data_IF_388871125664
#
_entry.id   IF_388871125664
#
_cell.length_a   1.000
_cell.length_b   1.000
_cell.length_c   1.000
_cell.angle_alpha   90.00
_cell.angle_beta   90.00
_cell.angle_gamma   90.00
#
_symmetry.space_group_name_H-M   'P 1'
#
loop_
_entity.id
_entity.type
_entity.pdbx_description
1 polymer ?
#
# COMPACT_ATOMS: atom_id res chain seq x y z
N UNK A 1 -7.76 -5.43 -33.01
CA UNK A 1 -7.90 -3.61 -32.31
C UNK A 1 -6.89 -4.22 -31.09
N UNK A 2 -6.03 -3.23 -30.81
CA UNK A 2 -4.97 -3.45 -29.32
C UNK A 2 -5.81 -3.31 -28.05
N UNK A 3 -5.95 -4.29 -27.43
CA UNK A 3 -6.65 -3.78 -26.00
C UNK A 3 -5.29 -3.31 -24.78
N UNK A 4 -5.54 -1.88 -25.52
CA UNK A 4 -4.48 -0.58 -24.73
C UNK A 4 -4.57 -0.73 -23.41
N UNK A 5 -5.78 -1.19 -22.65
CA UNK A 5 -5.93 -1.57 -21.38
C UNK A 5 -5.03 -2.77 -21.06
N UNK A 6 -4.90 -3.72 -21.37
CA UNK A 6 -3.91 -4.71 -21.06
C UNK A 6 -2.50 -4.50 -21.36
N UNK A 7 -2.39 -3.08 -21.84
CA UNK A 7 -1.13 -2.87 -22.29
C UNK A 7 -0.31 -1.78 -20.49
N UNK A 8 0.70 -3.03 -19.95
CA UNK A 8 0.97 -2.25 -18.79
C UNK A 8 2.36 -1.47 -18.94
N UNK A 9 2.85 -1.51 -20.07
CA UNK A 9 3.54 -0.41 -20.33
C UNK A 9 3.49 1.21 -21.19
N UNK A 10 1.88 0.97 -20.80
CA UNK A 10 0.92 2.51 -21.39
C UNK A 10 1.99 3.76 -21.42
N UNK A 11 2.10 4.50 -22.26
CA UNK A 11 2.86 5.52 -22.29
C UNK A 11 2.35 6.74 -21.75
N UNK A 12 2.37 7.50 -20.68
CA UNK A 12 1.76 8.97 -20.48
C UNK A 12 1.66 9.57 -21.63
N UNK A 13 0.70 9.97 -22.18
CA UNK A 13 0.39 11.29 -22.89
C UNK A 13 1.06 12.75 -22.49
N UNK A 14 1.73 13.47 -23.14
CA UNK A 14 2.00 14.96 -22.54
C UNK A 14 1.16 15.62 -21.87
N UNK A 15 1.95 16.38 -21.13
CA UNK A 15 1.23 17.17 -19.74
C UNK A 15 0.51 18.35 -20.60
N UNK A 16 -0.52 18.59 -21.66
CA UNK A 16 -1.26 19.49 -22.10
C UNK A 16 -2.36 20.13 -21.24
N UNK A 17 -2.21 21.77 -21.27
CA UNK A 17 -3.32 22.46 -20.81
C UNK A 17 -3.70 22.90 -22.17
N UNK A 18 -5.31 23.45 -22.15
CA UNK A 18 -6.24 23.77 -23.17
C UNK A 18 -7.26 24.54 -22.38
N UNK A 19 -7.05 26.44 -22.75
CA UNK A 19 -8.19 27.19 -22.46
C UNK A 19 -9.71 27.02 -23.43
N UNK A 20 -10.49 26.68 -22.35
CA UNK A 20 -11.50 26.59 -22.90
C UNK A 20 -12.65 27.47 -22.66
N UNK A 21 -13.70 28.22 -22.43
CA UNK A 21 -15.02 28.77 -22.28
C UNK A 21 -15.42 27.79 -20.83
N UNK A 22 -15.64 28.73 -19.63
CA UNK A 22 -15.86 27.85 -18.40
C UNK A 22 -17.58 27.10 -19.03
N UNK A 23 -18.39 27.60 -19.67
CA UNK A 23 -19.73 27.01 -20.12
C UNK A 23 -19.39 25.78 -20.76
N UNK A 24 -18.46 25.68 -21.37
CA UNK A 24 -18.32 24.14 -22.14
C UNK A 24 -17.60 23.10 -21.17
N UNK A 25 -16.78 23.93 -19.97
CA UNK A 25 -15.60 22.92 -19.43
C UNK A 25 -16.46 21.84 -18.42
N UNK A 26 -15.98 20.55 -18.36
CA UNK A 26 -15.92 19.89 -17.40
C UNK A 26 -15.99 20.20 -16.36
N UNK A 27 -16.96 19.53 -15.30
CA UNK A 27 -17.37 20.50 -13.98
C UNK A 27 -15.60 19.88 -13.00
N UNK A 28 -14.88 20.84 -13.04
CA UNK A 28 -13.69 20.23 -12.12
C UNK A 28 -14.07 20.24 -10.83
N UNK A 29 -14.88 20.77 -9.92
CA UNK A 29 -15.70 20.48 -8.40
C UNK A 29 -15.80 19.20 -8.49
N UNK A 30 -16.69 18.97 -9.51
CA UNK A 30 -17.38 17.24 -9.35
C UNK A 30 -16.11 16.10 -9.79
N UNK A 31 -15.40 16.54 -10.55
CA UNK A 31 -14.07 15.80 -10.52
C UNK A 31 -13.40 15.69 -9.60
N UNK A 32 -12.94 16.64 -8.79
CA UNK A 32 -12.07 17.01 -7.75
C UNK A 32 -12.49 16.75 -6.51
N UNK A 33 -14.06 16.51 -6.61
CA UNK A 33 -14.92 15.93 -5.01
C UNK A 33 -14.92 14.99 -5.60
N UNK A 34 -15.03 13.94 -6.65
CA UNK A 34 -15.11 12.14 -6.78
C UNK A 34 -13.72 11.62 -6.75
N UNK A 35 -12.48 12.24 -7.00
CA UNK A 35 -11.16 11.99 -6.92
C UNK A 35 -10.62 11.80 -5.09
N UNK A 36 -11.24 13.15 -4.49
CA UNK A 36 -11.14 13.22 -3.21
C UNK A 36 -11.83 12.43 -2.21
N UNK A 37 -13.02 12.03 -2.57
CA UNK A 37 -13.74 10.91 -2.25
C UNK A 37 -13.22 9.72 -2.07
N UNK A 38 -12.41 8.85 -3.37
CA UNK A 38 -12.01 8.03 -4.15
C UNK A 38 -11.14 7.79 -3.01
N UNK A 39 -10.03 8.99 -2.74
CA UNK A 39 -8.39 8.21 -1.79
C UNK A 39 -9.47 8.30 -0.54
N UNK A 40 -10.41 8.82 -0.08
CA UNK A 40 -10.86 8.68 1.40
C UNK A 40 -11.23 7.35 1.93
N UNK A 41 -11.81 7.19 1.00
CA UNK A 41 -12.32 5.37 0.86
C UNK A 41 -11.23 4.27 0.04
N UNK A 42 -10.44 4.82 -0.34
CA UNK A 42 -9.70 3.69 -1.35
C UNK A 42 -8.49 3.66 -0.02
N UNK A 43 -7.66 4.60 0.48
CA UNK A 43 -6.45 4.32 1.24
C UNK A 43 -6.13 3.82 2.15
N UNK A 44 -7.41 3.55 3.36
CA UNK A 44 -7.27 2.72 4.41
C UNK A 44 -7.00 1.21 4.09
N UNK A 45 -7.90 0.77 2.93
CA UNK A 45 -7.54 -0.73 2.45
C UNK A 45 -6.47 -0.53 1.74
N UNK A 46 -5.85 0.10 0.69
CA UNK A 46 -5.01 0.26 -0.14
C UNK A 46 -3.47 -0.08 0.95
N UNK A 47 -3.62 0.64 2.13
CA UNK A 47 -2.47 0.60 2.95
C UNK A 47 -2.64 -1.20 3.65
N UNK A 48 -4.06 -1.49 4.01
CA UNK A 48 -3.99 -2.76 4.55
C UNK A 48 -3.26 -4.06 3.55
N UNK A 49 -3.86 -3.95 2.40
CA UNK A 49 -3.44 -4.33 0.82
C UNK A 49 -2.50 -4.41 0.71
N UNK A 50 -1.41 -3.66 1.11
CA UNK A 50 0.13 -3.54 0.71
C UNK A 50 0.93 -3.94 1.68
N UNK A 51 0.82 -4.03 3.05
CA UNK A 51 0.67 -4.97 4.15
C UNK A 51 0.51 -6.70 4.20
N UNK A 52 -0.65 -6.96 3.19
CA UNK A 52 -1.14 -8.16 2.91
C UNK A 52 0.15 -8.86 2.01
N UNK A 53 -0.15 -7.94 0.88
CA UNK A 53 1.23 -8.56 -0.66
C UNK A 53 2.69 -8.32 0.25
N UNK A 54 2.95 -7.85 0.99
CA UNK A 54 4.42 -7.66 1.58
C UNK A 54 4.62 -9.03 2.55
N UNK A 55 3.42 -9.21 3.47
CA UNK A 55 3.27 -10.80 3.74
C UNK A 55 3.44 -11.96 3.02
N UNK A 56 2.94 -11.98 1.74
CA UNK A 56 2.36 -12.45 0.62
C UNK A 56 4.01 -13.23 0.43
N UNK A 57 4.87 -12.29 -0.02
CA UNK A 57 6.08 -12.06 -0.75
C UNK A 57 7.39 -12.58 0.20
N UNK A 58 6.69 -12.78 1.62
CA UNK A 58 7.98 -12.95 2.28
C UNK A 58 7.32 -14.42 2.76
N UNK A 59 6.18 -14.91 3.18
CA UNK A 59 5.80 -16.08 2.60
C UNK A 59 6.09 -16.99 1.78
N UNK A 60 6.25 -16.23 0.85
CA UNK A 60 6.97 -17.00 -0.88
C UNK A 60 8.09 -16.99 -0.78
N UNK A 61 8.92 -16.05 -0.46
CA UNK A 61 10.63 -16.24 0.29
C UNK A 61 10.80 -17.44 1.10
N UNK A 62 10.53 -17.49 2.14
CA UNK A 62 11.06 -18.65 2.73
C UNK A 62 10.62 -20.01 2.32
N UNK A 63 9.53 -20.25 1.77
CA UNK A 63 8.80 -21.46 1.36
C UNK A 63 9.51 -21.72 -0.34
N UNK A 64 10.08 -20.88 -1.12
CA UNK A 64 10.56 -20.96 -2.47
C UNK A 64 11.08 -22.37 -2.71
N UNK A 65 11.45 -22.93 -2.04
CA UNK A 65 12.81 -23.74 -2.18
C UNK A 65 11.72 -25.01 -2.09
N UNK A 66 10.96 -25.32 -1.01
CA UNK A 66 10.62 -26.49 -0.78
C UNK A 66 9.09 -26.55 -1.72
N UNK A 67 9.01 -25.17 -1.94
CA UNK A 67 7.43 -25.21 -2.83
C UNK A 67 7.60 -25.35 -4.38
N UNK A 68 8.80 -25.29 -4.87
CA UNK A 68 8.66 -24.39 -6.16
C UNK A 68 7.93 -25.33 -6.47
N UNK A 69 8.26 -26.71 -7.18
CA UNK A 69 7.58 -27.21 -7.79
C UNK A 69 5.67 -27.62 -7.98
N UNK A 70 5.25 -27.23 -6.91
CA UNK A 70 3.72 -27.40 -6.72
C UNK A 70 2.98 -26.38 -7.51
N UNK A 71 1.70 -27.13 -8.04
CA UNK A 71 0.81 -25.91 -8.83
C UNK A 71 0.39 -25.04 -7.60
N UNK A 72 0.00 -25.16 -6.65
CA UNK A 72 -0.75 -23.68 -6.10
C UNK A 72 0.44 -22.98 -5.84
N UNK A 73 1.42 -23.13 -5.09
CA UNK A 73 2.65 -22.51 -4.98
C UNK A 73 3.00 -21.45 -6.45
N UNK A 74 2.60 -22.19 -7.49
CA UNK A 74 3.07 -21.36 -8.99
C UNK A 74 1.90 -20.43 -9.05
N UNK A 75 0.54 -20.60 -8.64
CA UNK A 75 -0.35 -19.63 -8.45
C UNK A 75 -0.55 -18.57 -7.48
N UNK A 76 0.28 -19.05 -6.15
CA UNK A 76 0.95 -18.15 -5.06
C UNK A 76 2.15 -17.38 -5.99
N UNK A 77 2.83 -17.79 -6.64
CA UNK A 77 4.21 -16.61 -7.15
C UNK A 77 3.74 -15.79 -8.43
N UNK A 78 1.89 -16.14 -9.24
CA UNK A 78 1.63 -15.55 -10.00
C UNK A 78 0.31 -13.99 -9.25
N UNK A 79 0.01 -14.58 -8.23
CA UNK A 79 -0.61 -13.76 -7.31
C UNK A 79 0.55 -12.69 -7.04
N UNK A 80 1.63 -12.78 -6.69
CA UNK A 80 2.63 -11.51 -6.14
C UNK A 80 3.40 -11.01 -7.48
N UNK A 81 3.08 -11.72 -8.27
CA UNK A 81 3.93 -10.99 -9.42
C UNK A 81 2.51 -10.09 -9.95
N UNK A 82 1.32 -9.93 -9.84
CA UNK A 82 0.24 -9.43 -9.79
C UNK A 82 0.30 -8.55 -8.69
N UNK A 83 0.28 -8.41 -7.81
CA UNK A 83 0.60 -7.61 -6.36
C UNK A 83 1.60 -6.47 -6.99
N UNK A 84 2.51 -7.54 -7.57
CA UNK A 84 3.75 -6.10 -7.74
C UNK A 84 3.71 -4.91 -9.03
N UNK A 85 2.50 -5.43 -9.60
CA UNK A 85 2.67 -5.05 -11.24
C UNK A 85 1.60 -3.87 -10.78
N UNK A 86 0.31 -4.03 -10.18
CA UNK A 86 -0.11 -2.98 -9.37
C UNK A 86 0.24 -1.75 -8.35
N UNK A 87 1.46 -2.04 -7.75
CA UNK A 87 2.26 -1.16 -7.34
C UNK A 87 3.16 -0.28 -8.11
N UNK A 88 3.22 -0.99 -9.32
CA UNK A 88 4.21 -0.56 -10.52
C UNK A 88 3.01 0.56 -11.73
N UNK A 89 1.91 0.50 -11.50
CA UNK A 89 1.12 0.61 -12.43
C UNK A 89 0.58 2.50 -11.19
N UNK A 90 0.75 2.22 -9.87
CA UNK A 90 0.44 3.32 -9.16
C UNK A 90 -0.69 4.49 -9.64
N UNK A 91 -2.07 3.77 -9.29
CA UNK A 91 -3.06 4.68 -9.46
C UNK A 91 -3.13 5.68 -8.88
N UNK A 92 -2.84 5.86 -7.48
CA UNK A 92 -2.90 7.00 -6.75
C UNK A 92 -2.15 7.91 -6.96
N UNK A 93 -0.80 7.61 -7.22
CA UNK A 93 -0.14 8.73 -7.48
C UNK A 93 -0.58 9.19 -8.84
N UNK A 94 -0.78 8.77 -10.13
CA UNK A 94 -1.84 8.94 -11.00
C UNK A 94 -3.05 10.17 -11.05
N UNK A 95 -3.93 9.42 -10.40
CA UNK A 95 -4.91 10.01 -10.01
C UNK A 95 -4.73 11.32 -9.03
N UNK A 96 -3.54 11.55 -8.39
CA UNK A 96 -2.98 12.62 -7.56
C UNK A 96 -2.43 13.76 -8.79
N UNK A 97 -1.57 13.38 -9.72
CA UNK A 97 -0.98 14.48 -10.86
C UNK A 97 -2.30 14.81 -11.75
N UNK A 98 -3.33 13.95 -12.15
CA UNK A 98 -4.23 14.43 -12.98
C UNK A 98 -5.06 15.50 -11.97
N UNK A 99 -5.22 15.17 -10.50
CA UNK A 99 -5.99 16.40 -9.90
C UNK A 99 -5.29 17.48 -9.43
N UNK A 100 -4.00 17.24 -9.73
CA UNK A 100 -3.32 18.83 -9.71
C UNK A 100 -3.10 19.29 -11.07
N UNK A 101 -3.73 18.62 -11.68
CA UNK A 101 -4.06 19.36 -13.36
C UNK A 101 -5.28 20.29 -13.44
N UNK A 102 -6.33 19.97 -12.54
CA UNK A 102 -7.55 20.77 -12.66
C UNK A 102 -7.38 22.17 -12.13
N UNK A 103 -8.30 22.75 -12.76
CA UNK A 103 -8.73 24.32 -12.02
C UNK A 103 -8.63 24.72 -10.73
N UNK A 104 -8.10 25.38 -10.06
CA UNK A 104 -8.47 25.66 -8.64
C UNK A 104 -9.77 26.35 -8.90
N UNK A 105 -10.97 25.79 -8.24
CA UNK A 105 -12.26 26.53 -7.74
C UNK A 105 -12.26 27.96 -7.28
N UNK A 106 -11.49 28.26 -6.53
CA UNK A 106 -11.25 29.80 -5.94
C UNK A 106 -11.18 30.53 -7.40
N UNK A 107 -10.14 30.47 -7.84
CA UNK A 107 -10.27 31.78 -9.01
C UNK A 107 -10.79 31.28 -10.35
N UNK A 108 -12.14 30.71 -10.09
CA UNK A 108 -12.51 30.61 -11.62
C UNK A 108 -13.62 31.61 -11.72
N UNK A 109 -13.67 32.95 -11.49
CA UNK A 109 -13.93 34.01 -11.75
C UNK A 109 -13.78 34.50 -13.33
N UNK A 110 -13.18 34.11 -13.76
CA UNK A 110 -12.36 34.20 -15.78
C UNK A 110 -13.57 33.38 -16.35
N UNK A 111 -14.14 34.17 -17.53
CA UNK A 111 -14.59 33.27 -18.96
C UNK A 111 -14.44 32.50 -19.54
N UNK A 112 -12.86 32.20 -19.02
CA UNK A 112 -12.39 30.53 -19.67
C UNK A 112 -11.48 30.38 -18.84
N UNK A 113 -11.22 28.76 -18.69
CA UNK A 113 -10.63 28.09 -17.88
C UNK A 113 -9.31 26.97 -18.52
N UNK A 114 -8.55 26.99 -17.72
CA UNK A 114 -7.64 25.75 -18.53
C UNK A 114 -8.30 24.63 -18.04
N UNK A 115 -8.22 23.76 -18.72
CA UNK A 115 -8.35 22.26 -18.70
C UNK A 115 -7.45 21.18 -19.11
N UNK A 116 -7.11 20.14 -18.89
CA UNK A 116 -6.45 19.58 -19.06
C UNK A 116 -7.04 18.64 -20.46
N UNK A 117 -6.26 18.38 -21.37
CA UNK A 117 -6.33 17.51 -22.46
C UNK A 117 -7.17 16.36 -22.72
N UNK A 118 -8.20 15.93 -23.19
CA UNK A 118 -9.44 14.40 -23.37
C UNK A 118 -8.27 13.48 -23.07
N UNK A 119 -7.10 13.30 -23.43
CA UNK A 119 -6.02 12.37 -23.83
C UNK A 119 -5.21 11.98 -22.35
N UNK A 120 -4.94 12.95 -21.12
CA UNK A 120 -4.95 12.57 -20.36
C UNK A 120 -5.83 11.93 -19.46
N UNK A 121 -7.24 12.19 -19.61
CA UNK A 121 -8.12 12.74 -19.39
C UNK A 121 -8.44 10.31 -19.54
N UNK A 122 -8.66 10.11 -20.55
CA UNK A 122 -7.99 8.87 -21.40
C UNK A 122 -7.48 8.06 -20.82
N UNK A 123 -6.21 8.44 -21.02
CA UNK A 123 -5.10 7.69 -19.64
C UNK A 123 -5.35 7.59 -18.55
N UNK A 124 -5.81 8.63 -17.86
CA UNK A 124 -6.61 8.19 -16.63
C UNK A 124 -7.61 7.02 -16.53
N UNK A 125 -8.80 7.02 -17.35
CA UNK A 125 -9.84 6.11 -17.73
C UNK A 125 -9.14 4.74 -17.53
N UNK A 126 -8.31 4.66 -18.90
CA UNK A 126 -7.34 3.29 -19.01
C UNK A 126 -6.67 3.13 -17.93
N UNK A 127 -6.21 3.64 -17.35
CA UNK A 127 -5.70 2.90 -15.59
C UNK A 127 -6.04 2.70 -14.77
N UNK A 128 -7.03 3.10 -14.90
CA UNK A 128 -8.61 2.91 -13.61
C UNK A 128 -9.18 1.63 -14.26
N UNK A 129 -9.48 1.11 -15.50
CA UNK A 129 -9.59 -0.17 -15.97
C UNK A 129 -8.39 -1.32 -15.98
N UNK A 130 -7.27 -1.13 -16.08
CA UNK A 130 -5.78 -1.87 -16.36
C UNK A 130 -5.80 -2.06 -14.42
N UNK A 131 -6.11 -0.87 -13.50
CA UNK A 131 -5.88 -1.63 -12.08
C UNK A 131 -6.62 -2.59 -11.53
N UNK A 132 -8.14 -2.34 -12.14
CA UNK A 132 -9.66 -3.03 -11.93
C UNK A 132 -8.99 -4.70 -12.25
N UNK A 133 -8.97 -4.69 -13.46
CA UNK A 133 -8.03 -5.83 -14.41
C UNK A 133 -6.72 -6.88 -13.53
N UNK A 134 -6.02 -6.01 -12.86
CA UNK A 134 -5.14 -6.27 -12.22
C UNK A 134 -5.70 -7.20 -10.53
N UNK A 135 -6.94 -5.95 -10.10
CA UNK A 135 -7.13 -6.95 -9.09
C UNK A 135 -7.80 -8.12 -9.47
N UNK A 136 -8.66 -8.58 -10.48
CA UNK A 136 -9.40 -9.52 -11.08
C UNK A 136 -8.64 -11.04 -10.99
N UNK A 137 -7.14 -10.51 -11.75
CA UNK A 137 -6.48 -11.49 -11.69
C UNK A 137 -6.11 -11.81 -10.51
N UNK A 138 -5.73 -10.71 -9.43
CA UNK A 138 -5.24 -11.46 -8.07
C UNK A 138 -6.20 -12.50 -7.20
N UNK A 139 -7.56 -11.85 -7.87
CA UNK A 139 -8.28 -12.79 -7.13
C UNK A 139 -8.38 -14.02 -7.26
N UNK A 140 -8.63 -14.37 -9.21
CA UNK A 140 -8.14 -15.07 -9.66
C UNK A 140 -7.23 -16.80 -8.98
N UNK A 141 -6.21 -15.89 -9.04
CA UNK A 141 -4.91 -16.68 -8.86
C UNK A 141 -5.04 -16.75 -7.07
N UNK A 142 -5.28 -16.07 -6.39
CA UNK A 142 -6.48 -16.71 -4.96
C UNK A 142 -7.08 -17.98 -4.60
N UNK A 143 -7.88 -17.75 -5.64
CA UNK A 143 -9.06 -19.24 -5.81
C UNK A 143 -7.74 -20.04 -6.28
N UNK A 144 -7.30 -20.07 -7.29
CA UNK A 144 -6.68 -21.28 -7.94
C UNK A 144 -5.54 -21.75 -6.63
N UNK A 145 -4.78 -20.45 -6.42
CA UNK A 145 -3.96 -21.46 -5.24
C UNK A 145 -4.65 -22.04 -4.13
N UNK A 146 -5.58 -21.72 -3.58
CA UNK A 146 -7.02 -21.69 -2.34
C UNK A 146 -7.41 -23.25 -2.73
N UNK A 147 -7.72 -23.45 -3.87
CA UNK A 147 -8.73 -24.88 -4.30
C UNK A 147 -7.40 -26.02 -4.04
N UNK A 148 -6.10 -25.16 -5.24
CA UNK A 148 -4.71 -26.62 -4.92
C UNK A 148 -4.63 -27.03 -3.02
N UNK A 149 -4.80 -25.89 -1.82
CA UNK A 149 -3.92 -25.64 -0.65
C UNK A 149 -5.18 -26.32 0.11
N UNK A 150 -6.82 -25.80 0.10
CA UNK A 150 -7.42 -27.19 0.65
C UNK A 150 -7.82 -28.27 0.33
N UNK A 151 -6.63 -29.08 -0.62
CA UNK A 151 -7.01 -30.32 -1.01
C UNK A 151 -5.81 -30.87 -0.16
N UNK A 152 -4.23 -30.43 -0.14
CA UNK A 152 -3.52 -30.39 0.43
C UNK A 152 -3.69 -30.81 1.87
N UNK A 153 -4.44 -29.99 2.26
CA UNK A 153 -4.82 -29.41 4.25
C UNK A 153 -5.82 -31.23 4.56
N UNK A 154 -6.90 -30.98 3.19
CA UNK A 154 -7.70 -32.25 3.65
C UNK A 154 -6.71 -34.00 4.06
N UNK A 155 -5.34 -33.78 2.94
CA UNK A 155 -4.24 -34.89 3.37
C UNK A 155 -3.36 -34.50 4.61
N UNK A 156 -3.54 -33.80 5.26
CA UNK A 156 -3.18 -33.63 6.69
C UNK A 156 -1.61 -33.10 6.14
N UNK A 157 -1.42 -32.15 5.07
CA UNK A 157 -0.05 -32.11 4.65
C UNK A 157 0.23 -30.49 4.73
N UNK A 158 1.46 -30.60 5.35
CA UNK A 158 1.98 -29.09 5.96
C UNK A 158 1.23 -28.13 6.67
N UNK A 159 0.23 -28.30 7.20
CA UNK A 159 -1.09 -27.84 8.17
C UNK A 159 -0.31 -25.77 8.09
N UNK A 160 0.15 -26.06 9.17
CA UNK A 160 0.48 -25.03 9.65
C UNK A 160 1.21 -23.75 8.78
N UNK A 161 2.04 -23.61 7.47
CA UNK A 161 1.92 -22.98 6.63
C UNK A 161 1.11 -23.12 5.46
N UNK A 162 0.29 -24.33 5.22
CA UNK A 162 -0.77 -24.18 4.52
C UNK A 162 -1.93 -23.00 4.87
N UNK A 163 -2.20 -23.08 6.35
CA UNK A 163 -3.30 -22.04 6.49
C UNK A 163 -2.91 -20.51 6.44
N UNK A 164 -1.77 -20.35 7.11
CA UNK A 164 -1.40 -19.05 6.82
C UNK A 164 -0.83 -18.20 5.78
N UNK A 165 -0.84 -19.27 4.35
CA UNK A 165 -1.14 -19.14 3.11
C UNK A 165 -2.22 -19.02 2.72
N UNK A 166 -3.35 -19.47 3.11
CA UNK A 166 -4.86 -19.35 2.86
C UNK A 166 -5.44 -18.20 3.68
N UNK A 167 -5.34 -18.14 4.68
CA UNK A 167 -5.52 -16.81 5.27
C UNK A 167 -4.81 -15.41 4.69
N UNK A 168 -3.50 -15.11 4.23
CA UNK A 168 -3.39 -14.08 3.06
C UNK A 168 -3.67 -14.05 2.21
N UNK A 169 -4.10 -14.89 1.47
CA UNK A 169 -4.93 -15.66 -0.17
C UNK A 169 -5.95 -15.21 -0.08
N UNK A 170 -7.13 -15.40 1.61
CA UNK A 170 -8.57 -14.99 1.38
C UNK A 170 -8.27 -13.28 1.91
N UNK A 171 -7.13 -12.98 2.50
CA UNK A 171 -7.71 -11.53 2.54
C UNK A 171 -7.03 -10.50 1.78
N UNK A 172 -6.15 -11.27 0.60
CA UNK A 172 -6.04 -10.89 -0.64
C UNK A 172 -7.26 -10.44 -1.72
N UNK A 173 -7.77 -11.72 -1.75
CA UNK A 173 -9.03 -12.04 -2.38
C UNK A 173 -9.61 -11.28 -1.83
N UNK A 174 -10.14 -10.97 -0.55
CA UNK A 174 -11.53 -9.88 -0.49
C UNK A 174 -10.55 -8.17 -0.69
N UNK A 175 -10.23 -7.98 -0.15
CA UNK A 175 -9.45 -6.79 -0.51
C UNK A 175 -8.97 -6.58 -1.78
N UNK A 176 -8.89 -7.10 -2.62
CA UNK A 176 -8.77 -7.22 -4.11
C UNK A 176 -10.03 -6.75 -4.73
N UNK A 177 -11.62 -7.59 -4.19
CA UNK A 177 -12.93 -7.30 -4.23
C UNK A 177 -13.23 -5.96 -4.00
N UNK A 178 -13.01 -5.31 -2.97
CA UNK A 178 -13.31 -4.06 -2.43
C UNK A 178 -12.22 -2.90 -2.86
N UNK A 179 -11.18 -3.28 -3.20
CA UNK A 179 -10.24 -1.78 -3.94
C UNK A 179 -10.55 -1.94 -5.16
N UNK A 180 -11.33 -3.05 -6.20
CA UNK A 180 -11.37 -3.51 -7.76
C UNK A 180 -12.74 -2.66 -7.83
N UNK A 181 -13.67 -2.89 -6.69
CA UNK A 181 -15.07 -2.08 -7.13
C UNK A 181 -14.83 -0.33 -6.82
N UNK A 182 -13.93 -0.16 -5.77
CA UNK A 182 -13.66 1.23 -5.75
C UNK A 182 -13.50 1.72 -7.25
N UNK A 183 -12.50 1.07 -7.80
CA UNK A 183 -12.11 1.66 -9.63
C UNK A 183 -13.06 1.84 -10.29
N UNK A 184 -13.95 0.87 -10.10
CA UNK A 184 -15.44 0.76 -10.82
C UNK A 184 -16.05 1.95 -10.45
N UNK A 185 -16.55 2.22 -9.37
CA UNK A 185 -17.22 3.54 -8.50
C UNK A 185 -16.73 4.46 -9.48
N UNK A 186 -15.64 4.60 -9.30
CA UNK A 186 -14.42 5.91 -9.69
C UNK A 186 -15.01 5.87 -11.86
N UNK A 187 -14.40 5.20 -11.99
CA UNK A 187 -14.23 4.90 -13.33
C UNK A 187 -16.29 5.27 -13.79
N UNK A 188 -16.92 4.97 -13.42
CA UNK A 188 -18.57 5.33 -13.98
C UNK A 188 -18.82 6.48 -13.28
N UNK A 189 -18.20 6.96 -12.67
CA UNK A 189 -18.09 8.37 -12.12
C UNK A 189 -18.01 9.69 -13.02
N UNK A 190 -16.51 9.07 -13.67
CA UNK A 190 -15.61 9.87 -14.29
C UNK A 190 -16.17 10.05 -15.47
N UNK A 191 -15.88 8.56 -16.47
CA UNK A 191 -16.04 8.53 -17.43
C UNK A 191 -17.47 9.09 -18.59
N UNK A 192 -18.39 9.65 -17.63
CA UNK A 192 -19.71 10.53 -18.63
C UNK A 192 -19.03 11.69 -18.90
N UNK A 193 -18.15 11.92 -18.25
CA UNK A 193 -17.16 13.63 -18.26
C UNK A 193 -16.45 13.39 -19.01
N UNK A 194 -15.87 12.68 -20.57
CA UNK A 194 -15.10 12.47 -21.22
C UNK A 194 -15.30 13.32 -22.38
N UNK A 195 -16.81 13.43 -22.67
CA UNK A 195 -16.99 14.13 -24.14
C UNK A 195 -16.60 16.18 -23.78
N UNK A 196 -17.04 16.59 -22.45
CA UNK A 196 -16.63 18.14 -22.18
C UNK A 196 -14.95 18.32 -21.91
N UNK A 197 -13.49 17.11 -22.30
CA UNK A 197 -12.72 17.76 -22.31
C UNK A 197 -12.27 18.17 -23.85
N UNK A 198 -11.26 19.03 -23.48
CA UNK A 198 -10.92 19.67 -24.39
C UNK A 198 -9.78 18.79 -26.02
N UNK A 199 -10.13 18.58 -26.83
CA UNK A 199 -8.69 17.85 -27.86
C UNK A 199 -7.84 18.98 -28.23
N UNK A 200 -6.80 18.37 -28.40
CA UNK A 200 -5.43 18.97 -28.86
C UNK A 200 -5.01 18.43 -29.89
N UNK A 201 -4.46 19.28 -31.14
CA UNK A 201 -4.05 18.90 -32.25
C UNK A 201 -3.19 18.54 -32.23
N UNK A 202 -2.11 18.30 -31.73
CA UNK A 202 -1.03 17.07 -30.94
C UNK A 202 -1.43 15.85 -30.83
N UNK A 203 -2.80 15.77 -29.79
CA UNK A 203 -3.37 14.51 -28.88
C UNK A 203 -3.09 13.44 -30.10
N UNK A 204 -2.30 12.68 -29.35
CA UNK A 204 -2.70 10.93 -29.87
C UNK A 204 -3.85 10.68 -29.91
N UNK A 205 -4.79 10.32 -30.32
CA UNK A 205 -6.18 9.78 -30.77
C UNK A 205 -5.87 8.23 -30.12
N UNK A 206 -5.63 7.92 -28.94
CA UNK A 206 -6.70 6.74 -28.69
C UNK A 206 -7.80 6.05 -29.47
N UNK A 207 -7.87 5.45 -29.97
CA UNK A 207 -9.39 5.16 -30.96
C UNK A 207 -9.48 3.51 -30.15
N UNK A 208 -9.94 4.14 -28.51
CA UNK A 208 -10.19 3.01 -27.45
C UNK A 208 -11.91 2.90 -27.52
N UNK A 209 -11.76 1.48 -28.04
CA UNK A 209 -13.54 1.15 -27.25
C UNK A 209 -13.50 1.15 -25.97
N UNK A 210 -13.42 2.31 -25.17
CA UNK A 210 -14.03 2.39 -23.38
C UNK A 210 -15.43 2.07 -23.30
N UNK A 211 -15.59 0.98 -22.50
CA UNK A 211 -16.57 0.68 -21.96
C UNK A 211 -17.35 2.17 -21.06
N UNK A 212 -18.77 1.92 -21.82
CA UNK A 212 -19.72 2.95 -21.07
C UNK A 212 -19.86 2.44 -19.37
N UNK A 213 -19.91 1.24 -18.77
CA UNK A 213 -19.66 1.45 -17.62
C UNK A 213 -18.89 -0.34 -17.20
N UNK A 214 -17.76 0.41 -16.38
CA UNK A 214 -16.41 -0.93 -16.24
C UNK A 214 -17.44 -2.02 -15.38
N UNK A 215 -18.64 -1.97 -15.18
CA UNK A 215 -19.25 -3.44 -14.31
C UNK A 215 -19.58 -4.16 -15.94
N UNK A 216 -19.50 -4.14 -17.00
CA UNK A 216 -20.09 -4.85 -17.86
C UNK A 216 -19.40 -5.23 -18.74
N UNK A 217 -18.27 -4.95 -18.57
CA UNK A 217 -16.72 -5.39 -19.47
C UNK A 217 -16.16 -6.26 -19.89
N UNK A 218 -16.39 -7.30 -18.21
CA UNK A 218 -16.31 -8.35 -18.29
C UNK A 218 -17.46 -8.87 -17.59
N UNK A 219 -17.51 -10.98 -17.73
CA UNK A 219 -18.75 -11.05 -17.27
C UNK A 219 -18.85 -11.48 -15.45
N UNK A 220 -18.61 -11.04 -15.05
CA UNK A 220 -18.01 -11.45 -13.43
C UNK A 220 -17.51 -10.02 -12.84
N UNK A 221 -18.54 -8.94 -12.77
CA UNK A 221 -16.97 -7.42 -12.40
C UNK A 221 -17.82 -6.98 -11.39
N UNK A 222 -19.05 -6.97 -10.31
CA UNK A 222 -19.08 -7.02 -9.12
C UNK A 222 -18.36 -7.98 -8.72
N UNK A 223 -17.18 -7.70 -8.04
CA UNK A 223 -16.17 -8.96 -7.47
C UNK A 223 -16.91 -8.81 -5.93
N UNK A 224 -17.69 -9.97 -6.01
CA UNK A 224 -18.75 -10.36 -4.63
C UNK A 224 -17.28 -10.04 -3.73
N UNK A 225 -18.01 -9.16 -2.66
CA UNK A 225 -17.33 -8.97 -1.40
C UNK A 225 -18.20 -10.15 -0.59
N UNK A 226 -17.64 -11.07 0.15
CA UNK A 226 -17.75 -12.34 0.59
C UNK A 226 -18.64 -11.74 1.71
N UNK A 227 -19.46 -11.66 1.69
CA UNK A 227 -20.79 -10.97 2.97
C UNK A 227 -20.14 -11.74 4.06
N UNK A 228 -19.91 -11.61 5.59
CA UNK A 228 -19.36 -12.50 6.27
C UNK A 228 -20.51 -12.48 7.04
N UNK A 229 -21.93 -13.43 6.78
CA UNK A 229 -22.92 -14.23 6.99
C UNK A 229 -21.65 -15.38 8.14
N UNK A 230 -22.25 -15.47 9.24
CA UNK A 230 -21.59 -16.81 10.05
C UNK A 230 -22.38 -17.60 9.41
N UNK A 231 -22.17 -18.39 8.24
CA UNK A 231 -22.52 -19.96 7.71
C UNK A 231 -22.23 -20.38 9.37
N UNK A 232 -22.75 -20.52 10.16
CA UNK A 232 -22.74 -22.24 11.07
C UNK A 232 -23.15 -23.10 9.99
N UNK A 233 -22.15 -24.20 10.03
CA UNK A 233 -22.11 -24.90 9.77
C UNK A 233 -23.10 -25.94 10.10
N UNK A 234 -24.59 -25.97 9.85
CA UNK A 234 -25.62 -26.62 10.15
C UNK A 234 -24.60 -28.64 10.22
N UNK A 235 -24.56 -28.71 11.57
CA UNK A 235 -24.40 -29.80 11.25
C UNK A 235 -25.83 -30.76 11.60
N UNK A 236 -26.12 -31.79 11.40
CA UNK A 236 -27.06 -32.88 11.17
C UNK A 236 -26.95 -33.47 12.11
N UNK A 237 -27.81 -33.63 13.16
CA UNK A 237 -27.83 -33.82 14.43
C UNK A 237 -28.06 -35.77 14.05
N UNK A 238 -26.47 -36.06 14.89
CA UNK A 238 -26.56 -38.08 14.75
C UNK A 238 -26.34 -37.94 16.33
N UNK A 239 -27.04 -38.84 17.15
CA UNK A 239 -27.00 -38.93 18.50
C UNK A 239 -25.27 -39.43 19.18
N UNK A 240 -24.42 -39.01 20.15
CA UNK A 240 -23.44 -39.48 20.78
C UNK A 240 -23.84 -40.78 21.36
N UNK A 241 -23.41 -41.80 20.65
CA UNK A 241 -23.30 -43.20 21.59
C UNK A 241 -21.73 -43.04 21.97
N UNK A 242 -21.77 -43.40 23.77
CA UNK A 242 -20.27 -42.71 24.67
C UNK A 242 -20.25 -44.59 24.84
N UNK A 243 -19.42 -45.08 23.88
CA UNK A 243 -17.70 -46.03 24.45
C UNK A 243 -16.63 -45.22 25.02
N UNK A 244 -16.83 -45.00 26.74
CA UNK A 244 -15.37 -45.18 26.74
C UNK A 244 -14.75 -45.56 26.73
N UNK A 245 -13.34 -45.95 26.35
CA UNK A 245 -12.43 -46.19 25.96
C UNK A 245 -11.36 -45.40 26.87
N UNK A 246 -10.58 -45.83 27.90
CA UNK A 246 -9.98 -45.29 29.00
C UNK A 246 -8.53 -45.11 28.65
N UNK A 247 -8.16 -44.24 27.93
CA UNK A 247 -6.97 -43.85 27.64
C UNK A 247 -5.45 -43.94 28.63
N UNK A 248 -4.73 -44.44 28.22
CA UNK A 248 -3.21 -44.41 29.16
C UNK A 248 -2.98 -43.00 28.92
N UNK A 249 -1.69 -42.65 30.16
CA UNK A 249 -1.75 -41.48 30.34
C UNK A 249 -0.43 -41.34 29.15
N UNK A 250 -0.41 -40.18 28.25
CA UNK A 250 0.02 -40.16 27.18
C UNK A 250 1.64 -39.53 27.41
N UNK A 251 2.55 -40.23 27.35
CA UNK A 251 3.85 -39.62 27.68
C UNK A 251 4.13 -37.82 27.26
N UNK A 252 3.89 -37.09 27.91
CA UNK A 252 4.60 -35.22 27.77
C UNK A 252 5.86 -35.52 26.59
N UNK A 253 5.80 -35.02 25.60
CA UNK A 253 6.55 -34.72 24.27
C UNK A 253 6.87 -34.10 24.71
N UNK A 254 8.36 -33.93 24.51
CA UNK A 254 9.39 -32.86 24.66
C UNK A 254 8.65 -31.55 24.22
N UNK A 255 8.67 -29.94 24.74
CA UNK A 255 9.04 -29.09 24.19
C UNK A 255 9.91 -28.99 22.89
N UNK A 256 9.04 -28.50 21.95
CA UNK A 256 10.05 -27.92 20.53
C UNK A 256 11.00 -26.89 20.71
N UNK A 257 12.45 -27.32 21.02
CA UNK A 257 12.87 -26.12 21.25
C UNK A 257 13.24 -24.98 20.76
N UNK A 258 12.49 -24.05 20.88
CA UNK A 258 12.07 -22.66 20.27
C UNK A 258 13.63 -22.00 21.04
N UNK A 259 14.41 -22.05 20.34
CA UNK A 259 15.85 -22.15 21.09
C UNK A 259 16.02 -20.75 22.30
N UNK A 260 16.75 -21.03 23.61
CA UNK A 260 16.80 -20.34 24.22
C UNK A 260 16.79 -18.25 23.82
N UNK A 261 15.59 -17.98 24.19
CA UNK A 261 16.06 -16.41 24.57
C UNK A 261 17.75 -16.38 25.61
N UNK A 262 17.94 -15.46 24.91
CA UNK A 262 18.94 -14.86 25.29
C UNK A 262 18.24 -13.62 25.64
N UNK A 263 17.81 -13.53 26.94
CA UNK A 263 18.08 -12.09 27.75
C UNK A 263 19.30 -11.25 27.59
N UNK A 264 19.46 -10.59 26.43
CA UNK A 264 20.49 -8.83 26.63
C UNK A 264 19.41 -8.83 28.02
N UNK A 265 20.28 -8.04 29.03
CA UNK A 265 19.66 -7.46 29.95
C UNK A 265 19.29 -6.12 29.14
N UNK A 266 18.24 -5.90 29.24
CA UNK A 266 17.38 -4.54 29.41
C UNK A 266 18.19 -4.29 30.79
N UNK A 267 18.85 -3.40 30.79
CA UNK A 267 19.25 -2.57 31.96
C UNK A 267 17.72 -1.10 31.49
N UNK A 268 16.46 -1.22 32.29
CA UNK A 268 15.64 -0.96 32.62
C UNK A 268 15.71 -0.08 33.96
N UNK A 269 17.31 0.94 33.79
CA UNK A 269 18.18 1.02 34.87
C UNK A 269 16.79 2.72 34.72
N UNK A 270 16.14 2.72 35.60
CA UNK A 270 15.92 4.70 36.13
C UNK A 270 17.24 4.69 36.33
N UNK A 271 18.18 5.28 35.71
CA UNK A 271 19.31 5.96 35.60
C UNK A 271 18.99 6.95 34.83
N UNK A 272 18.50 8.54 35.54
CA UNK A 272 18.74 9.70 35.28
C UNK A 272 20.26 9.45 34.27
N UNK A 273 20.30 9.36 33.13
CA UNK A 273 21.45 9.23 32.58
C UNK A 273 21.67 10.70 32.36
N UNK A 274 22.39 11.64 32.61
CA UNK A 274 22.98 12.61 32.27
C UNK A 274 23.95 12.48 31.36
N UNK A 275 22.70 13.79 30.42
CA UNK A 275 23.33 13.32 28.83
C UNK A 275 24.94 14.35 28.78
N UNK A 276 26.13 13.64 28.23
CA UNK A 276 27.22 13.85 28.32
C UNK A 276 26.98 14.02 26.80
N UNK A 277 27.36 15.44 26.04
CA UNK A 277 27.45 15.31 24.54
C UNK A 277 29.11 15.16 24.66
N UNK A 278 29.69 15.05 24.62
CA UNK A 278 31.15 15.04 24.34
C UNK A 278 31.43 13.27 24.24
N UNK A 279 30.14 12.25 24.18
CA UNK A 279 30.71 11.33 24.71
C UNK A 279 29.25 10.96 23.69
N UNK A 280 28.25 11.42 23.38
CA UNK A 280 27.52 10.62 22.23
C UNK A 280 27.41 11.51 21.29
N UNK A 281 28.00 12.84 21.28
CA UNK A 281 28.40 13.44 19.79
C UNK A 281 29.64 13.63 19.23
N UNK A 282 30.66 12.32 19.34
CA UNK A 282 32.11 12.48 19.49
C UNK A 282 32.33 12.12 17.68
N UNK A 283 31.57 11.28 17.51
CA UNK A 283 31.74 10.48 16.07
C UNK A 283 30.20 10.97 15.08
N UNK A 284 30.73 10.82 14.00
CA UNK A 284 29.15 10.77 12.82
C UNK A 284 28.50 9.99 13.15
N UNK A 285 28.99 8.15 13.03
CA UNK A 285 28.25 7.37 13.27
C UNK A 285 27.38 7.99 14.64
N UNK A 286 28.17 7.93 16.20
CA UNK A 286 27.07 8.45 17.39
C UNK A 286 26.21 9.43 17.12
N UNK A 287 26.53 10.27 15.93
CA UNK A 287 25.53 11.58 16.27
C UNK A 287 24.05 11.29 15.18
N UNK A 288 24.56 10.01 14.19
CA UNK A 288 23.46 9.57 12.95
C UNK A 288 22.23 8.56 14.35
N UNK A 289 23.08 8.05 15.07
CA UNK A 289 22.47 7.31 15.67
C UNK A 289 21.47 7.97 17.34
N UNK A 290 22.32 9.22 17.52
CA UNK A 290 21.78 10.03 18.36
C UNK A 290 19.81 10.53 17.61
N UNK A 291 20.42 10.88 16.61
CA UNK A 291 19.18 11.81 15.99
C UNK A 291 18.27 10.46 15.49
N UNK A 292 18.31 9.81 15.26
CA UNK A 292 17.59 8.79 14.87
C UNK A 292 17.04 8.25 16.10
N UNK A 293 17.22 7.54 17.34
CA UNK A 293 16.76 7.75 18.52
C UNK A 293 15.80 8.84 19.24
N UNK A 294 16.60 10.60 19.47
CA UNK A 294 16.15 11.26 19.34
C UNK A 294 14.33 11.70 18.73
N UNK A 295 14.05 11.37 16.70
CA UNK A 295 13.39 11.51 16.01
C UNK A 295 12.35 10.36 16.65
N UNK A 296 12.68 8.83 17.10
CA UNK A 296 11.63 8.11 17.88
C UNK A 296 10.75 8.95 18.89
N UNK A 297 11.69 9.31 19.85
CA UNK A 297 11.55 9.77 21.12
C UNK A 297 10.84 10.67 20.95
N UNK A 298 10.87 11.92 20.10
CA UNK A 298 10.12 12.97 20.08
C UNK A 298 8.63 12.45 19.29
N UNK A 299 9.26 11.55 18.57
CA UNK A 299 7.59 11.16 17.77
C UNK A 299 6.77 10.47 18.91
N UNK A 300 7.16 9.50 20.31
CA UNK A 300 6.72 9.07 20.98
C UNK A 300 6.38 10.20 22.30
N UNK A 301 6.49 10.90 22.66
CA UNK A 301 6.79 12.31 23.50
C UNK A 301 7.50 12.94 23.50
N UNK A 302 6.90 14.14 23.52
CA UNK A 302 7.99 15.34 23.32
C UNK A 302 8.51 15.95 25.26
N UNK A 303 7.63 15.60 25.66
CA UNK A 303 8.26 15.76 27.06
C UNK A 303 9.16 14.59 27.85
N UNK A 304 9.45 13.29 27.03
CA UNK A 304 10.30 12.29 27.19
C UNK A 304 11.49 12.66 26.95
N UNK A 305 11.46 13.46 25.76
CA UNK A 305 12.63 13.44 24.74
C UNK A 305 13.54 14.17 25.53
N UNK A 306 15.47 13.90 25.01
CA UNK A 306 16.40 15.15 25.11
C UNK A 306 16.65 16.17 25.13
N UNK A 307 15.69 16.59 24.20
CA UNK A 307 15.51 18.00 22.92
C UNK A 307 14.23 18.41 23.43
N UNK A 308 13.74 18.30 24.30
CA UNK A 308 12.19 18.83 25.22
C UNK A 308 12.15 19.82 24.96
N UNK A 309 13.28 20.71 24.77
CA UNK A 309 13.43 22.44 25.24
C UNK A 309 13.65 22.64 23.68
N UNK A 310 13.89 22.22 22.95
CA UNK A 310 14.13 22.65 21.11
C UNK A 310 12.93 22.10 20.72
N UNK A 311 12.53 23.77 20.00
CA UNK A 311 11.33 23.81 19.46
C UNK A 311 11.49 23.01 17.96
N UNK A 312 10.29 22.43 17.39
CA UNK A 312 10.23 21.07 16.31
C UNK A 312 11.05 21.89 15.06
N UNK A 313 11.01 23.15 14.66
CA UNK A 313 11.48 23.73 13.41
C UNK A 313 13.00 23.82 13.31
N UNK A 314 13.40 24.20 15.05
CA UNK A 314 15.12 24.52 14.69
C UNK A 314 15.58 22.85 14.69
N UNK A 315 14.88 21.94 15.63
CA UNK A 315 15.40 20.48 15.91
C UNK A 315 15.55 20.02 13.92
N UNK A 316 14.01 20.16 13.20
CA UNK A 316 14.21 20.16 11.69
C UNK A 316 16.04 20.59 10.91
N UNK A 317 15.79 22.04 11.23
CA UNK A 317 16.82 22.90 10.86
C UNK A 317 17.89 22.50 11.06
N UNK A 318 18.27 21.87 12.12
CA UNK A 318 19.22 21.14 12.68
C UNK A 318 20.13 20.30 12.11
N UNK A 319 18.88 18.97 12.35
CA UNK A 319 19.37 17.97 11.53
C UNK A 319 19.41 17.80 10.11
N UNK A 320 18.65 18.99 9.72
CA UNK A 320 18.84 18.80 7.35
C UNK A 320 20.07 19.65 7.60
N UNK A 321 20.40 20.78 8.53
CA UNK A 321 22.09 21.22 8.12
C UNK A 321 23.43 20.24 8.69
N UNK A 322 22.92 19.52 9.60
CA UNK A 322 23.93 18.30 9.61
C UNK A 322 23.90 17.49 8.67
N UNK A 323 23.02 16.81 7.93
CA UNK A 323 22.70 15.99 6.55
C UNK A 323 23.51 16.72 5.57
N UNK A 324 23.12 17.85 4.96
CA UNK A 324 23.41 18.54 4.13
C UNK A 324 24.86 19.01 4.67
N UNK A 325 25.61 19.07 5.39
CA UNK A 325 27.17 19.45 5.28
C UNK A 325 28.36 17.76 5.66
N UNK A 326 27.19 16.88 5.91
CA UNK A 326 28.09 15.51 5.81
C UNK A 326 27.72 14.93 4.04
N UNK A 327 26.61 15.42 3.70
CA UNK A 327 26.87 16.13 1.95
C UNK A 327 28.14 16.58 0.99
N UNK A 328 28.44 17.39 1.87
CA UNK A 328 29.51 18.36 1.43
C UNK A 328 30.80 17.77 1.55
N UNK A 329 30.78 16.42 2.74
CA UNK A 329 32.27 16.16 2.62
C UNK A 329 32.91 16.73 4.29
N UNK A 330 31.90 17.55 4.57
CA UNK A 330 32.63 18.46 5.99
C UNK A 330 32.69 18.16 7.11
N UNK A 331 32.91 17.36 7.96
CA UNK A 331 32.44 15.76 8.83
C UNK A 331 32.80 16.84 9.92
N UNK A 332 34.19 17.14 10.22
CA UNK A 332 34.59 18.27 11.45
C UNK A 332 33.95 19.36 11.37
N UNK A 333 33.14 19.80 10.34
CA UNK A 333 31.99 21.24 10.53
C UNK A 333 30.72 20.67 10.96
N UNK A 334 30.16 19.67 10.18
CA UNK A 334 28.78 19.22 10.81
C UNK A 334 29.27 18.63 12.03
N UNK A 335 29.97 17.93 12.78
CA UNK A 335 30.03 17.86 14.18
C UNK A 335 30.32 18.94 14.76
N UNK A 336 31.01 19.80 14.74
CA UNK A 336 31.01 20.66 15.88
C UNK A 336 29.95 21.79 15.49
N UNK A 337 29.27 22.11 14.53
CA UNK A 337 27.91 23.11 14.75
C UNK A 337 26.93 22.37 15.14
N UNK A 338 26.67 21.01 15.16
CA UNK A 338 25.36 19.98 15.83
C UNK A 338 26.11 19.81 16.92
N UNK A 339 26.89 19.52 17.06
CA UNK A 339 27.39 19.56 19.00
C UNK A 339 26.89 21.29 20.09
N UNK A 340 27.68 22.36 19.08
CA UNK A 340 27.13 23.25 19.76
C UNK A 340 26.02 23.47 20.03
N UNK A 341 24.85 23.37 18.50
CA UNK A 341 23.31 23.92 18.80
C UNK A 341 23.01 23.15 19.96
N UNK A 342 23.32 21.98 20.01
CA UNK A 342 22.61 21.01 21.11
C UNK A 342 23.27 20.95 22.65
N UNK A 343 24.51 21.45 22.74
CA UNK A 343 24.91 22.02 23.98
C UNK A 343 24.21 23.74 24.23
N UNK A 344 23.89 24.45 23.31
CA UNK A 344 23.74 25.26 23.74
C UNK A 344 22.19 25.86 24.27
N UNK A 345 21.53 24.79 23.67
CA UNK A 345 19.67 24.33 24.10
C UNK A 345 19.70 23.42 25.08
N UNK A 346 20.38 22.59 25.63
CA UNK A 346 20.06 21.77 26.67
C UNK A 346 20.93 21.71 28.11
N UNK A 347 21.85 22.80 27.98
CA UNK A 347 22.57 22.93 29.04
C UNK A 347 21.97 24.14 30.19
#
# INVERSE_FOLDING_TARGET
MSDLWNEFELKKPPQLTVTVPNKNAPSARRLQSAIQQYFRRHRPQEVEFAETSALLGRLMARRKNSFHGMRGFRAVAKCNAATCRLLRIDITRELELFHGSLPDFVLNSAETVEMPTQNIFDYVLIRLLNTHGVYGRIRECCLQAAEYFAKLIRNNFFMDTIILLLAVLGKLYSLSALLGNKCVELYNQLRPMREKFPLSEKSVHYDINMPEKLENFSENQTLDVPNAESTFVNTPTTNPQIVVRPLKPMKVRKSLDVGTEVSRPTNTSTQTKTFNADVELANVETTKRFIVNENISRKQSLKQSLTKDILPHEWIGATRLFERKLLANDHKKALSIFRKFIVNKIS
#
